data_IF_624685604465
#
_entry.id   IF_624685604465
#
_cell.length_a   1.000
_cell.length_b   1.000
_cell.length_c   1.000
_cell.angle_alpha   90.00
_cell.angle_beta   90.00
_cell.angle_gamma   90.00
#
_symmetry.space_group_name_H-M   'P 1'
#
loop_
_entity.id
_entity.type
_entity.pdbx_description
1 polymer ?
#
# COMPACT_ATOMS: atom_id res chain seq x y z
N UNK A 1 21.60 -18.08 -21.86
CA UNK A 1 20.75 -17.89 -20.68
C UNK A 1 19.61 -17.67 -21.20
N UNK A 2 18.66 -18.41 -21.78
CA UNK A 2 17.50 -18.46 -22.75
C UNK A 2 16.39 -17.70 -21.72
N UNK A 3 15.53 -16.29 -22.45
CA UNK A 3 14.47 -16.19 -21.54
C UNK A 3 13.20 -17.07 -21.43
N UNK A 4 13.63 -17.42 -20.21
CA UNK A 4 12.24 -18.39 -19.53
C UNK A 4 11.09 -17.57 -18.94
N UNK A 5 10.02 -18.17 -19.85
CA UNK A 5 9.02 -17.11 -19.49
C UNK A 5 8.48 -17.12 -18.29
N UNK A 6 9.60 -17.68 -16.69
CA UNK A 6 9.39 -17.29 -15.89
C UNK A 6 9.72 -15.95 -15.02
N UNK A 7 10.78 -15.52 -15.91
CA UNK A 7 11.10 -13.97 -15.53
C UNK A 7 10.23 -12.52 -15.61
N UNK A 8 8.72 -12.88 -16.42
CA UNK A 8 7.66 -12.18 -16.01
C UNK A 8 7.42 -11.76 -15.03
N UNK A 9 7.17 -12.96 -13.97
CA UNK A 9 6.68 -12.81 -12.94
C UNK A 9 7.04 -12.33 -11.59
N UNK A 10 8.48 -11.78 -11.92
CA UNK A 10 9.52 -11.26 -10.76
C UNK A 10 9.49 -9.65 -11.32
N UNK A 11 9.46 -8.80 -10.53
CA UNK A 11 10.27 -6.96 -10.42
C UNK A 11 11.35 -7.31 -10.09
N UNK A 12 12.35 -6.50 -10.57
CA UNK A 12 13.41 -6.22 -9.48
C UNK A 12 14.20 -4.88 -9.77
N UNK A 13 13.97 -4.70 -8.55
CA UNK A 13 14.16 -2.39 -8.39
C UNK A 13 15.28 -2.85 -7.73
N UNK A 14 16.48 -1.93 -8.61
CA UNK A 14 17.65 -1.68 -8.20
C UNK A 14 17.97 -0.41 -7.85
N UNK A 15 18.70 -0.19 -6.86
CA UNK A 15 19.52 1.07 -6.05
C UNK A 15 20.70 1.17 -6.07
N UNK A 16 21.58 2.24 -6.75
CA UNK A 16 22.74 2.47 -6.57
C UNK A 16 23.02 3.46 -5.93
N UNK A 17 23.66 2.99 -4.58
CA UNK A 17 23.57 4.27 -3.04
C UNK A 17 25.17 4.47 -3.44
N UNK A 18 25.60 5.90 -2.59
CA UNK A 18 26.58 6.45 -2.49
C UNK A 18 27.07 7.80 -2.98
N UNK A 19 27.93 8.51 -2.33
CA UNK A 19 27.51 9.95 -3.24
C UNK A 19 28.45 9.78 -4.50
N UNK A 20 29.39 8.99 -5.07
CA UNK A 20 30.25 8.80 -6.32
C UNK A 20 29.73 8.08 -7.46
N UNK A 21 29.67 8.30 -8.78
CA UNK A 21 29.18 7.74 -9.74
C UNK A 21 29.53 6.12 -9.61
N UNK A 22 29.16 5.39 -9.69
CA UNK A 22 29.05 3.89 -9.65
C UNK A 22 28.51 3.56 -10.95
N UNK A 23 29.55 2.63 -11.76
CA UNK A 23 28.95 2.23 -13.21
C UNK A 23 27.26 1.59 -13.16
N UNK A 24 26.52 2.18 -13.61
CA UNK A 24 25.08 1.84 -13.29
C UNK A 24 24.25 0.88 -14.66
N UNK A 25 25.10 0.85 -15.34
CA UNK A 25 24.65 0.37 -16.72
C UNK A 25 23.83 -0.97 -16.00
N UNK A 26 24.86 -2.48 -15.85
CA UNK A 26 24.41 -2.93 -15.46
C UNK A 26 23.18 -3.25 -14.47
N UNK A 27 23.02 -2.55 -13.41
CA UNK A 27 21.81 -1.76 -12.55
C UNK A 27 20.52 -1.76 -13.15
N UNK A 28 20.87 -0.97 -14.28
CA UNK A 28 19.54 -0.08 -15.32
C UNK A 28 19.43 -1.43 -16.14
N UNK A 29 19.92 -2.15 -16.73
CA UNK A 29 19.77 -3.48 -17.29
C UNK A 29 18.95 -4.48 -16.58
N UNK A 30 19.11 -5.02 -15.44
CA UNK A 30 18.38 -5.56 -14.75
C UNK A 30 17.14 -5.44 -13.95
N UNK A 31 16.73 -3.61 -14.00
CA UNK A 31 15.93 -3.55 -13.67
C UNK A 31 14.77 -3.50 -15.20
N UNK A 32 15.63 -2.90 -15.88
CA UNK A 32 14.67 -3.06 -17.42
C UNK A 32 13.95 -4.08 -17.93
N UNK A 33 14.74 -5.24 -17.94
CA UNK A 33 14.49 -6.79 -17.96
C UNK A 33 13.68 -7.39 -17.59
N UNK A 34 13.14 -6.39 -16.18
CA UNK A 34 11.82 -6.99 -15.38
C UNK A 34 10.81 -6.24 -14.78
N UNK A 35 11.07 -5.15 -15.69
CA UNK A 35 9.18 -4.13 -15.63
C UNK A 35 9.39 -3.37 -14.48
N UNK A 36 10.88 -3.08 -13.57
CA UNK A 36 10.88 -2.92 -12.43
C UNK A 36 11.52 -1.47 -12.98
N UNK A 37 12.43 -1.07 -11.82
CA UNK A 37 12.90 0.50 -11.57
C UNK A 37 14.23 0.39 -11.16
N UNK A 38 14.98 1.82 -11.37
CA UNK A 38 16.21 1.54 -10.72
C UNK A 38 16.49 3.33 -10.63
N UNK A 39 17.21 3.13 -9.37
CA UNK A 39 17.17 4.43 -8.33
C UNK A 39 18.30 4.63 -8.21
N UNK A 40 18.81 6.03 -8.11
CA UNK A 40 20.10 6.13 -7.73
C UNK A 40 19.83 7.33 -6.03
N UNK A 41 20.21 6.63 -5.38
CA UNK A 41 20.73 7.31 -3.81
C UNK A 41 21.98 8.08 -3.36
N UNK A 42 22.29 8.81 -3.22
CA UNK A 42 23.44 9.75 -3.33
C UNK A 42 23.73 10.65 -2.03
N UNK A 43 22.51 10.45 -1.60
CA UNK A 43 22.44 11.32 0.40
C UNK A 43 21.64 10.39 0.84
N UNK A 44 21.85 10.91 2.52
CA UNK A 44 20.80 10.09 3.44
C UNK A 44 19.47 10.64 3.17
N UNK A 45 19.35 11.65 3.39
CA UNK A 45 17.98 12.32 3.27
C UNK A 45 17.23 12.09 1.96
N UNK A 46 17.97 11.31 0.80
CA UNK A 46 17.17 10.95 -0.56
C UNK A 46 16.95 9.38 -0.22
N UNK A 47 16.90 8.71 0.56
CA UNK A 47 16.38 6.83 1.04
C UNK A 47 15.08 7.14 1.36
N UNK A 48 14.55 8.28 1.88
CA UNK A 48 13.18 8.22 2.74
C UNK A 48 12.21 8.00 0.88
N UNK A 49 12.80 8.95 0.45
CA UNK A 49 12.35 9.56 -0.71
C UNK A 49 12.37 8.53 -1.59
N UNK A 50 13.23 7.69 -1.99
CA UNK A 50 13.59 6.96 -3.22
C UNK A 50 13.43 5.30 -3.01
N UNK A 51 13.12 4.98 -1.98
CA UNK A 51 12.73 4.01 -1.69
C UNK A 51 11.27 3.88 -1.53
N UNK A 52 10.58 4.85 -1.77
CA UNK A 52 9.14 4.77 -2.20
C UNK A 52 8.62 4.66 -3.71
N UNK A 53 9.31 5.10 -4.59
CA UNK A 53 9.36 5.02 -5.76
C UNK A 53 8.96 3.59 -6.39
N UNK A 54 9.20 2.61 -6.10
CA UNK A 54 8.30 1.43 -6.63
C UNK A 54 6.83 1.20 -6.35
N UNK A 55 6.78 2.00 -5.39
CA UNK A 55 5.09 2.05 -5.19
C UNK A 55 4.42 2.60 -6.70
N UNK A 56 4.89 3.28 -7.28
CA UNK A 56 4.09 3.87 -8.53
C UNK A 56 4.46 2.60 -9.86
N UNK A 57 5.57 1.75 -9.68
CA UNK A 57 5.37 0.43 -10.53
C UNK A 57 4.55 -0.35 -10.01
N UNK A 58 4.43 -0.69 -9.32
CA UNK A 58 4.07 -1.74 -8.53
C UNK A 58 2.12 -1.38 -8.58
N UNK A 59 1.84 0.08 -8.53
CA UNK A 59 0.69 0.49 -8.84
C UNK A 59 -0.08 0.55 -10.14
N UNK A 60 0.83 0.24 -11.28
CA UNK A 60 0.62 0.53 -12.19
C UNK A 60 -1.00 -0.64 -12.68
N UNK A 61 -0.54 -1.93 -12.83
CA UNK A 61 -1.39 -3.15 -13.06
C UNK A 61 -2.65 -2.89 -12.14
N UNK A 62 -2.78 -2.31 -10.99
CA UNK A 62 -4.51 -2.01 -10.11
C UNK A 62 -5.19 -0.69 -10.63
N UNK A 63 -4.57 0.06 -11.36
CA UNK A 63 -5.18 0.91 -12.17
C UNK A 63 -6.37 1.02 -12.99
N UNK A 64 -6.99 -0.30 -13.50
CA UNK A 64 -7.60 -1.01 -13.85
C UNK A 64 -8.78 -1.04 -13.29
N UNK A 65 -8.58 -1.85 -11.92
CA UNK A 65 -9.50 -2.47 -10.92
C UNK A 65 -9.48 -1.38 -10.12
N UNK A 66 -10.11 -0.25 -9.62
CA UNK A 66 -10.82 0.33 -8.89
C UNK A 66 -11.15 0.02 -7.67
N UNK A 67 -10.65 -0.34 -6.98
CA UNK A 67 -11.07 -1.66 -5.50
C UNK A 67 -10.76 -0.83 -4.53
N UNK A 68 -11.66 -0.15 -3.84
CA UNK A 68 -11.75 0.26 -2.15
C UNK A 68 -11.14 -0.87 -1.09
N UNK A 69 -10.28 -0.12 -0.77
CA UNK A 69 -9.19 -1.33 0.20
C UNK A 69 -9.71 -1.01 1.67
N UNK A 70 -9.87 -1.60 2.54
CA UNK A 70 -9.88 -1.28 3.68
C UNK A 70 -8.46 -1.54 4.65
N UNK A 71 -8.08 -0.60 5.40
CA UNK A 71 -6.78 -0.86 6.30
C UNK A 71 -7.23 -1.59 7.52
N UNK A 72 -6.22 -2.13 8.07
CA UNK A 72 -6.52 -2.65 9.11
C UNK A 72 -6.78 -2.06 10.04
N UNK A 73 -7.04 -2.54 11.70
CA UNK A 73 -7.29 -1.80 12.70
C UNK A 73 -5.70 -0.65 13.32
N UNK A 74 -6.06 0.32 13.35
CA UNK A 74 -4.84 1.37 14.02
C UNK A 74 -5.40 2.41 14.81
N UNK A 75 -4.57 2.83 16.08
CA UNK A 75 -4.71 3.94 16.73
C UNK A 75 -4.65 4.85 16.42
N UNK A 76 -5.76 6.08 16.35
CA UNK A 76 -5.54 7.56 15.55
C UNK A 76 -4.39 8.22 16.33
N UNK A 77 -3.35 9.07 15.91
CA UNK A 77 -2.53 9.69 16.45
C UNK A 77 -3.12 10.93 17.37
N UNK A 78 -3.79 11.83 16.84
CA UNK A 78 -4.47 12.68 17.61
C UNK A 78 -5.91 12.51 18.89
N UNK A 79 -6.83 11.67 18.18
CA UNK A 79 -7.66 11.07 18.90
C UNK A 79 -7.35 10.08 20.03
N UNK A 80 -6.06 9.70 19.74
CA UNK A 80 -5.93 8.06 20.39
C UNK A 80 -6.81 6.99 20.68
N UNK A 81 -8.02 7.02 19.61
CA UNK A 81 -8.97 6.00 19.13
C UNK A 81 -8.75 4.93 18.41
N UNK A 82 -9.14 4.38 18.48
CA UNK A 82 -9.37 2.42 17.84
C UNK A 82 -9.95 3.19 16.31
N UNK A 83 -9.83 3.11 15.25
CA UNK A 83 -10.05 3.23 13.85
C UNK A 83 -9.98 2.57 12.70
N UNK A 84 -10.62 2.41 11.90
CA UNK A 84 -10.33 1.71 10.54
C UNK A 84 -10.58 2.58 9.61
N UNK A 85 -9.58 2.72 8.41
CA UNK A 85 -9.21 3.60 7.38
C UNK A 85 -9.59 3.00 6.06
N UNK A 86 -11.02 3.44 5.43
CA UNK A 86 -11.27 3.59 4.27
C UNK A 86 -10.39 3.57 2.84
N UNK A 87 -9.98 3.42 1.81
CA UNK A 87 -8.66 4.05 1.24
C UNK A 87 -9.23 3.30 -0.17
N UNK A 88 -9.18 4.49 -0.97
CA UNK A 88 -9.61 4.03 -2.44
C UNK A 88 -7.92 5.14 -3.37
N UNK A 89 -7.32 4.21 -4.51
CA UNK A 89 -6.34 4.87 -4.98
C UNK A 89 -6.58 5.81 -6.07
N UNK A 90 -6.54 6.84 -6.28
CA UNK A 90 -6.88 7.78 -7.32
C UNK A 90 -5.28 8.26 -8.44
N UNK A 91 -6.07 7.46 -9.78
CA UNK A 91 -5.01 7.18 -10.98
C UNK A 91 -4.88 8.96 -11.48
N UNK A 92 -4.09 9.18 -12.45
CA UNK A 92 -4.04 9.94 -13.64
C UNK A 92 -4.37 9.10 -14.90
N UNK A 93 -5.73 9.34 -15.95
CA UNK A 93 -6.29 8.76 -16.79
C UNK A 93 -6.40 9.94 -17.84
N UNK A 94 -5.72 11.12 -17.64
CA UNK A 94 -5.78 11.72 -18.93
C UNK A 94 -5.40 11.51 -20.11
N UNK A 95 -4.51 10.73 -20.22
CA UNK A 95 -3.59 10.05 -21.39
C UNK A 95 -3.97 8.65 -21.62
N UNK A 96 -4.88 8.18 -22.41
CA UNK A 96 -4.98 6.71 -22.66
C UNK A 96 -3.62 5.96 -23.41
N UNK A 97 -2.60 7.26 -23.52
CA UNK A 97 -1.56 6.21 -24.72
C UNK A 97 -0.73 6.35 -23.77
N UNK A 98 -0.58 6.56 -22.25
CA UNK A 98 0.59 6.25 -21.12
C UNK A 98 0.45 5.56 -20.07
N UNK A 99 1.06 4.74 -19.48
CA UNK A 99 0.37 3.93 -18.35
C UNK A 99 0.09 4.37 -17.15
N UNK A 100 -0.83 4.32 -16.67
CA UNK A 100 -1.74 4.99 -15.61
C UNK A 100 -0.99 5.37 -14.61
N UNK A 101 -0.76 6.62 -14.00
CA UNK A 101 0.13 7.14 -12.56
C UNK A 101 -0.83 7.00 -11.74
N UNK A 102 -0.56 6.49 -10.72
CA UNK A 102 -1.09 6.98 -9.41
C UNK A 102 -0.69 8.35 -8.73
N UNK A 103 -1.72 9.28 -8.42
CA UNK A 103 -1.58 10.58 -8.01
C UNK A 103 -1.47 10.27 -6.51
N UNK A 104 -2.49 9.57 -5.55
CA UNK A 104 -2.39 9.78 -4.37
C UNK A 104 -3.66 8.60 -3.63
N UNK A 105 -3.54 8.61 -2.58
CA UNK A 105 -4.72 7.65 -2.24
C UNK A 105 -5.58 8.87 -1.40
N UNK A 106 -6.96 8.21 -1.77
CA UNK A 106 -8.00 9.14 -0.56
C UNK A 106 -8.29 7.87 0.08
N UNK A 107 -8.42 8.20 1.53
CA UNK A 107 -8.26 7.49 2.91
C UNK A 107 -9.73 8.39 3.35
N UNK A 108 -10.81 7.77 4.16
CA UNK A 108 -11.19 8.09 5.30
C UNK A 108 -11.52 7.57 6.62
N UNK A 109 -11.21 8.27 7.54
CA UNK A 109 -11.19 7.33 9.23
C UNK A 109 -12.78 7.14 9.61
N UNK A 110 -12.54 5.75 9.95
CA UNK A 110 -13.66 5.25 10.76
C UNK A 110 -13.53 5.01 12.08
N UNK A 111 -13.94 5.50 13.31
CA UNK A 111 -13.92 5.21 14.51
C UNK A 111 -14.68 3.88 14.83
N UNK A 112 -13.61 2.90 15.83
CA UNK A 112 -14.75 1.95 16.22
C UNK A 112 -16.15 2.20 17.18
N UNK A 113 -16.46 2.99 17.72
CA UNK A 113 -17.12 3.35 17.81
C UNK A 113 -18.28 3.58 17.22
N UNK A 114 -18.34 3.99 15.89
CA UNK A 114 -19.35 4.21 14.86
C UNK A 114 -19.81 2.95 14.15
N UNK A 115 -18.97 1.98 14.60
CA UNK A 115 -19.98 0.54 14.66
C UNK A 115 -20.49 0.13 15.81
N UNK A 116 -20.42 0.86 17.02
CA UNK A 116 -21.21 0.02 17.77
C UNK A 116 -22.28 1.03 17.72
N UNK A 117 -23.02 2.00 17.73
CA UNK A 117 -24.23 2.27 16.92
C UNK A 117 -24.92 1.70 15.99
N UNK A 118 -24.57 0.06 15.79
CA UNK A 118 -25.05 -0.36 14.28
C UNK A 118 -24.95 -1.97 15.13
N UNK A 119 -24.29 -1.96 16.46
CA UNK A 119 -24.49 -3.50 17.15
C UNK A 119 -26.04 -3.29 17.97
N UNK A 120 -26.49 -4.81 18.14
CA UNK A 120 -27.58 -4.87 19.20
C UNK A 120 -26.91 -5.45 20.62
N UNK A 121 -26.29 -4.63 21.09
CA UNK A 121 -25.53 -4.90 22.12
C UNK A 121 -26.97 -4.97 23.34
N UNK A 122 -27.73 -4.32 23.35
CA UNK A 122 -28.76 -4.39 24.67
C UNK A 122 -29.45 -6.01 24.42
N UNK A 123 -29.27 -6.50 23.41
CA UNK A 123 -29.63 -7.69 22.90
C UNK A 123 -28.79 -9.08 23.49
N UNK A 124 -28.08 -9.07 24.06
CA UNK A 124 -26.79 -9.69 24.51
C UNK A 124 -27.18 -10.38 25.85
N UNK A 125 -27.05 -11.14 26.09
CA UNK A 125 -27.15 -11.67 27.47
C UNK A 125 -25.79 -11.15 28.28
N UNK A 126 -25.72 -11.41 30.00
CA UNK A 126 -24.58 -11.06 30.34
C UNK A 126 -23.25 -11.22 30.26
N UNK A 127 -23.01 -12.45 29.22
CA UNK A 127 -21.97 -13.26 28.88
C UNK A 127 -22.25 -13.37 27.61
N UNK A 128 -22.75 -12.08 26.73
CA UNK A 128 -22.44 -12.34 25.49
C UNK A 128 -21.63 -10.99 24.78
N UNK A 129 -20.78 -11.23 24.27
CA UNK A 129 -19.92 -10.38 23.38
C UNK A 129 -19.82 -10.21 21.96
N UNK A 130 -19.42 -9.41 21.12
CA UNK A 130 -19.19 -8.78 19.90
C UNK A 130 -17.60 -8.76 19.92
N UNK A 131 -17.84 -9.02 18.52
CA UNK A 131 -15.89 -9.01 18.15
C UNK A 131 -15.84 -8.49 16.56
N UNK A 132 -14.95 -7.78 16.13
CA UNK A 132 -15.04 -7.81 14.69
C UNK A 132 -13.89 -8.09 14.33
N UNK A 133 -13.45 -9.42 13.19
CA UNK A 133 -12.80 -9.84 12.81
C UNK A 133 -12.23 -9.50 10.95
N UNK A 134 -10.92 -9.48 11.04
CA UNK A 134 -10.59 -9.25 9.56
C UNK A 134 -9.69 -10.64 8.47
N UNK A 135 -9.59 -10.60 7.53
CA UNK A 135 -9.42 -11.84 6.26
C UNK A 135 -8.08 -11.86 6.76
N UNK A 136 -7.47 -11.37 8.15
CA UNK A 136 -5.71 -11.72 8.45
C UNK A 136 -6.10 -12.17 9.48
N UNK A 137 -7.03 -12.41 10.52
CA UNK A 137 -7.27 -12.69 11.80
C UNK A 137 -6.52 -11.88 13.23
N UNK A 138 -7.19 -10.36 12.58
CA UNK A 138 -6.78 -9.61 13.60
C UNK A 138 -8.42 -9.57 13.90
N UNK A 139 -8.44 -9.58 15.60
CA UNK A 139 -9.72 -9.03 16.86
C UNK A 139 -9.84 -7.89 17.00
N UNK A 140 -10.57 -7.29 17.13
CA UNK A 140 -11.49 -6.06 18.16
C UNK A 140 -12.64 -6.47 18.56
N UNK A 141 -12.35 -6.25 20.29
CA UNK A 141 -13.61 -6.74 21.16
C UNK A 141 -14.22 -5.52 21.03
N UNK A 142 -15.31 -5.13 21.09
CA UNK A 142 -16.16 -3.99 21.85
C UNK A 142 -17.16 -4.85 23.00
N UNK A 143 -16.48 -3.59 23.91
CA UNK A 143 -16.93 -3.88 25.63
C UNK A 143 -17.55 -2.50 25.72
N UNK A 144 -18.74 -2.95 26.71
CA UNK A 144 -19.04 -1.85 27.71
C UNK A 144 -18.70 -0.92 28.23
#
# INVERSE_FOLDING_TARGET
>A
YTKDNVTKSVRIFTYAVGPHPIPTAVLKQMACETDGAYNVITTKSGVRNKIQDYLQVLARPMAPTLEESMVTFYQEHLTEELAVALTLPVYNKSDSSKSPELLGVAGIDVPIQTFEDYLPQEALAPNGYIFIINNNGFVITIHN
#
